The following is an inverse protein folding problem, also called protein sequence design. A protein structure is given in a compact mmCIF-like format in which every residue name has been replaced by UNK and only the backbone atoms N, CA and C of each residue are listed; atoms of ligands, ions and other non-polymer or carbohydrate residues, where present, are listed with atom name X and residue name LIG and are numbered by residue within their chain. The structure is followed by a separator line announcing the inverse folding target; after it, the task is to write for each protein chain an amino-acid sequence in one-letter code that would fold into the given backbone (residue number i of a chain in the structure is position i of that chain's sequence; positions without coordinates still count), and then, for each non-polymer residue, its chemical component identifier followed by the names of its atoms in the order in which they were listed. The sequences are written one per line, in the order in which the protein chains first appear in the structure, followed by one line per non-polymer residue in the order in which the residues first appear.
data_IF_967005070672
#
_entry.id   IF_967005070672
#
_cell.length_a   1.000
_cell.length_b   1.000
_cell.length_c   1.000
_cell.angle_alpha   90.00
_cell.angle_beta   90.00
_cell.angle_gamma   90.00
#
_symmetry.space_group_name_H-M   'P 1'
#
loop_
_entity.id
_entity.type
_entity.pdbx_description
1 polymer ?
#
# COMPACT_ATOMS: atom_id res chain seq x y z
N UNK A 1 -2.24 -11.80 9.30
CA UNK A 1 -4.05 -11.38 8.86
C UNK A 1 -4.96 -12.88 9.47
N UNK A 2 -5.95 -12.33 9.90
CA UNK A 2 -6.72 -13.77 10.74
C UNK A 2 -6.92 -14.63 10.11
N UNK A 3 -7.43 -16.04 10.42
CA UNK A 3 -7.98 -16.89 9.36
C UNK A 3 -9.42 -16.54 9.09
N UNK A 4 -9.46 -16.35 7.69
CA UNK A 4 -10.95 -16.37 6.97
C UNK A 4 -11.31 -17.26 6.38
N UNK A 5 -10.95 -18.48 6.47
CA UNK A 5 -11.95 -19.84 6.36
C UNK A 5 -13.65 -19.45 5.51
N UNK A 6 -13.56 -18.95 4.62
CA UNK A 6 -14.88 -18.71 4.27
C UNK A 6 -15.02 -18.86 2.55
N UNK A 7 -15.30 -19.99 2.33
CA UNK A 7 -15.93 -20.47 0.83
C UNK A 7 -16.66 -19.04 -0.05
N UNK A 8 -15.45 -18.83 -0.94
CA UNK A 8 -15.89 -17.78 -2.04
C UNK A 8 -16.70 -18.40 -3.28
N UNK A 9 -18.02 -17.95 -2.76
CA UNK A 9 -18.90 -17.76 -3.93
C UNK A 9 -18.79 -18.11 -4.67
N UNK A 10 -19.19 -18.73 -5.73
CA UNK A 10 -18.90 -19.14 -7.39
C UNK A 10 -19.04 -17.82 -8.18
N UNK A 11 -18.71 -16.77 -7.56
CA UNK A 11 -18.68 -15.16 -8.26
C UNK A 11 -17.50 -14.48 -8.58
N UNK A 12 -16.50 -15.39 -8.58
CA UNK A 12 -14.99 -15.01 -8.91
C UNK A 12 -14.99 -15.30 -10.14
N UNK A 13 -15.69 -15.83 -11.12
CA UNK A 13 -15.36 -15.76 -12.72
C UNK A 13 -15.43 -14.20 -13.21
N UNK A 14 -15.26 -13.37 -12.51
CA UNK A 14 -14.74 -11.19 -12.80
C UNK A 14 -14.14 -10.93 -12.53
N UNK A 15 -12.91 -11.58 -11.66
CA UNK A 15 -12.12 -10.92 -11.13
C UNK A 15 -10.83 -11.04 -12.05
N UNK A 16 -10.41 -12.34 -12.64
CA UNK A 16 -9.56 -11.93 -13.62
C UNK A 16 -9.85 -13.15 -14.88
N UNK A 17 -11.38 -12.33 -15.46
CA UNK A 17 -10.80 -12.20 -17.04
C UNK A 17 -10.55 -11.24 -17.40
N UNK A 18 -8.89 -11.30 -17.67
CA UNK A 18 -8.02 -10.63 -18.87
C UNK A 18 -8.82 -11.79 -19.74
N UNK A 19 -9.62 -10.67 -20.26
CA UNK A 19 -10.09 -10.86 -21.46
C UNK A 19 -8.98 -11.42 -22.90
N UNK A 20 -8.82 -12.58 -23.11
CA UNK A 20 -7.55 -13.13 -24.06
C UNK A 20 -6.96 -12.01 -24.29
N UNK A 21 -6.15 -11.35 -23.75
CA UNK A 21 -5.21 -9.64 -24.05
C UNK A 21 -4.84 -9.64 -25.75
N UNK A 22 -5.93 -8.96 -26.26
CA UNK A 22 -5.51 -8.55 -27.65
C UNK A 22 -4.42 -8.47 -27.78
N UNK A 23 -3.83 -7.70 -27.02
CA UNK A 23 -2.10 -7.00 -27.37
C UNK A 23 -1.61 -7.31 -25.79
N UNK A 24 -0.84 -7.85 -25.82
CA UNK A 24 0.46 -7.78 -24.85
C UNK A 24 0.71 -6.28 -23.84
N UNK A 25 0.36 -5.49 -24.57
CA UNK A 25 1.01 -4.19 -23.82
C UNK A 25 -0.09 -3.77 -23.37
N UNK A 26 -1.43 -4.58 -23.04
CA UNK A 26 -2.68 -4.40 -22.33
C UNK A 26 -2.19 -4.72 -20.97
N UNK A 27 -1.39 -6.16 -21.27
CA UNK A 27 -1.19 -7.09 -19.64
C UNK A 27 0.21 -6.14 -19.63
N UNK A 28 1.03 -6.28 -19.95
CA UNK A 28 2.13 -5.21 -19.35
C UNK A 28 2.00 -4.11 -18.56
N UNK A 29 0.87 -3.55 -19.09
CA UNK A 29 0.38 -1.91 -18.20
C UNK A 29 -0.27 -2.10 -17.01
N UNK A 30 -1.14 -3.11 -16.92
CA UNK A 30 -1.48 -3.66 -16.06
C UNK A 30 -1.04 -4.03 -14.75
N UNK A 31 0.28 -4.87 -15.17
CA UNK A 31 1.22 -5.46 -14.37
C UNK A 31 1.90 -4.16 -13.54
N UNK A 32 2.64 -3.14 -14.74
CA UNK A 32 3.32 -2.08 -14.30
C UNK A 32 2.49 -1.36 -13.33
N UNK A 33 0.98 -1.23 -13.46
CA UNK A 33 0.56 -0.56 -12.15
C UNK A 33 0.64 -1.16 -11.29
N UNK A 34 0.60 -2.45 -10.71
CA UNK A 34 1.02 -3.28 -9.86
C UNK A 34 2.49 -2.88 -9.09
N UNK A 35 3.28 -3.04 -9.92
CA UNK A 35 4.51 -2.61 -9.87
C UNK A 35 5.10 -1.30 -9.12
N UNK A 36 4.04 0.01 -9.60
CA UNK A 36 4.28 1.38 -9.43
C UNK A 36 3.17 1.57 -7.70
N UNK A 37 2.58 0.33 -7.68
CA UNK A 37 2.04 0.48 -6.11
C UNK A 37 2.96 0.39 -5.28
N UNK A 38 3.93 -0.68 -5.58
CA UNK A 38 5.44 -1.14 -4.90
C UNK A 38 6.05 -0.04 -4.00
N UNK A 39 6.04 0.64 -5.04
CA UNK A 39 7.21 1.68 -4.87
C UNK A 39 6.48 2.97 -4.31
N UNK A 40 5.14 3.02 -3.75
CA UNK A 40 4.69 3.92 -3.03
C UNK A 40 4.85 4.03 -1.57
N UNK A 41 5.01 5.12 -1.19
CA UNK A 41 5.28 5.39 0.14
C UNK A 41 6.48 5.80 0.47
N UNK A 42 7.76 6.37 -0.74
CA UNK A 42 9.15 6.34 -0.48
C UNK A 42 9.13 8.44 -0.35
N UNK A 43 7.63 8.79 -0.09
CA UNK A 43 7.31 10.29 0.17
C UNK A 43 7.12 10.68 1.29
N UNK A 44 7.26 9.65 2.27
CA UNK A 44 6.54 9.56 3.51
C UNK A 44 7.90 10.42 4.45
N UNK A 45 8.79 10.04 3.89
CA UNK A 45 9.97 11.01 4.42
C UNK A 45 9.53 12.38 4.52
N UNK A 46 9.21 13.27 3.78
CA UNK A 46 8.68 14.62 3.28
C UNK A 46 8.02 14.91 4.81
N UNK A 47 6.95 14.48 4.57
CA UNK A 47 5.81 14.52 5.89
C UNK A 47 6.59 14.40 7.52
N UNK A 48 8.15 14.06 7.71
CA UNK A 48 8.71 14.02 8.92
C UNK A 48 10.02 15.29 8.42
N UNK A 49 9.82 15.81 7.48
CA UNK A 49 11.26 16.69 7.20
C UNK A 49 11.68 17.47 8.09
N UNK A 50 10.68 17.83 9.16
CA UNK A 50 10.39 18.98 10.33
C UNK A 50 11.58 17.94 11.76
N UNK A 51 11.16 16.82 11.51
CA UNK A 51 12.13 16.27 12.86
C UNK A 51 13.18 16.00 12.32
N UNK A 52 14.00 16.18 11.13
CA UNK A 52 15.15 15.19 10.92
C UNK A 52 16.10 16.52 10.73
N UNK A 53 17.29 15.92 11.48
CA UNK A 53 17.95 16.97 11.45
C UNK A 53 18.87 17.22 9.71
N UNK A 54 19.24 18.25 9.41
CA UNK A 54 19.56 18.25 7.98
C UNK A 54 18.88 18.08 6.72
N UNK A 55 17.49 18.33 6.81
CA UNK A 55 16.15 17.89 5.84
C UNK A 55 16.65 17.63 4.55
N UNK A 56 17.44 19.22 4.16
CA UNK A 56 17.92 19.59 2.49
C UNK A 56 18.62 18.04 1.76
N UNK A 57 19.66 17.48 2.59
CA UNK A 57 20.19 16.63 1.94
C UNK A 57 19.89 15.04 2.56
N UNK A 58 19.39 14.80 3.94
CA UNK A 58 18.89 13.92 4.81
C UNK A 58 17.78 13.33 3.75
N UNK A 59 16.67 13.74 3.91
CA UNK A 59 15.14 13.88 2.64
C UNK A 59 15.43 12.84 1.11
N UNK A 60 16.15 14.00 0.55
CA UNK A 60 16.53 13.11 -0.84
C UNK A 60 17.28 11.47 -0.63
N UNK A 61 18.11 12.07 -0.33
CA UNK A 61 19.27 10.25 0.34
C UNK A 61 18.00 9.31 0.69
N UNK A 62 17.52 9.53 1.73
CA UNK A 62 16.21 8.28 2.28
C UNK A 62 15.55 8.12 1.01
N UNK A 63 14.87 9.23 0.21
CA UNK A 63 14.08 8.79 -0.69
C UNK A 63 14.56 7.85 -1.43
N UNK A 64 15.89 8.37 -1.98
CA UNK A 64 16.84 7.21 -3.22
C UNK A 64 16.89 5.92 -2.43
N UNK A 65 17.19 5.90 -1.54
CA UNK A 65 17.66 4.76 -0.55
C UNK A 65 16.45 3.81 -0.70
N UNK A 66 15.22 4.37 -0.01
CA UNK A 66 13.91 3.35 -0.02
C UNK A 66 13.72 3.09 -1.21
N UNK A 67 14.21 3.75 -2.45
CA UNK A 67 13.41 3.29 -3.92
C UNK A 67 14.20 2.28 -4.26
N UNK A 68 15.63 2.40 -3.89
CA UNK A 68 16.35 1.67 -4.23
C UNK A 68 16.77 0.49 -3.34
N UNK A 69 16.57 0.25 -2.10
CA UNK A 69 16.53 -0.94 -1.84
C UNK A 69 15.34 -1.47 -1.59
N UNK A 70 14.25 -0.86 -1.56
CA UNK A 70 12.70 -1.35 -1.86
C UNK A 70 12.76 -2.71 -3.39
N UNK A 71 13.45 -1.33 -4.40
CA UNK A 71 13.28 -1.73 -6.04
C UNK A 71 14.16 -2.98 -5.84
N UNK A 72 14.89 -3.37 -5.49
CA UNK A 72 15.75 -4.06 -5.30
C UNK A 72 15.78 -5.71 -4.51
N UNK A 73 15.20 -5.28 -3.49
CA UNK A 73 14.90 -6.75 -2.84
C UNK A 73 13.51 -6.74 -3.05
N UNK A 74 12.50 -6.06 -3.73
CA UNK A 74 10.83 -6.37 -3.96
C UNK A 74 11.24 -7.05 -5.96
N UNK A 75 12.17 -6.72 -6.13
CA UNK A 75 12.72 -7.43 -7.84
C UNK A 75 13.26 -8.86 -7.40
N UNK A 76 13.96 -8.97 -6.79
CA UNK A 76 14.89 -10.75 -5.91
C UNK A 76 13.75 -11.03 -5.55
N UNK A 77 12.80 -10.67 -4.47
CA UNK A 77 11.94 -11.63 -3.46
C UNK A 77 10.71 -11.75 -5.05
N UNK A 78 10.48 -11.31 -5.95
CA UNK A 78 9.59 -11.86 -6.99
C UNK A 78 10.08 -12.93 -8.53
N UNK A 79 11.28 -12.27 -8.60
CA UNK A 79 12.29 -12.96 -9.07
C UNK A 79 12.12 -14.90 -8.21
N UNK A 80 12.23 -14.77 -7.18
CA UNK A 80 12.62 -15.89 -6.30
C UNK A 80 11.16 -16.61 -6.22
N UNK A 81 10.18 -15.60 -6.07
CA UNK A 81 8.58 -16.68 -5.62
C UNK A 81 8.77 -17.26 -7.31
N UNK A 82 8.94 -16.42 -8.30
CA UNK A 82 8.47 -17.25 -9.59
C UNK A 82 9.20 -18.51 -10.14
N UNK A 83 10.82 -18.40 -9.77
CA UNK A 83 11.40 -19.65 -9.80
C UNK A 83 10.93 -20.23 -8.83
N UNK A 84 10.51 -20.22 -7.86
CA UNK A 84 10.37 -21.24 -6.75
C UNK A 84 8.68 -21.87 -6.96
N UNK A 85 7.92 -21.32 -7.74
CA UNK A 85 6.97 -21.43 -7.64
C UNK A 85 5.98 -22.91 -8.37
N UNK A 86 5.68 -23.91 -7.46
CA UNK A 86 5.22 -25.49 -7.93
C UNK A 86 4.35 -25.42 -9.23
N UNK A 87 3.25 -24.15 -8.83
CA UNK A 87 2.21 -24.21 -10.17
C UNK A 87 1.90 -22.63 -10.63
N UNK A 88 2.36 -21.94 -11.31
CA UNK A 88 2.13 -20.40 -11.85
C UNK A 88 1.10 -20.39 -12.63
N UNK A 89 0.16 -21.32 -12.87
CA UNK A 89 -0.71 -21.73 -13.65
C UNK A 89 -1.99 -21.38 -12.68
N UNK A 90 -1.68 -22.34 -11.38
CA UNK A 90 -2.68 -22.37 -10.49
C UNK A 90 -3.03 -20.82 -9.33
N UNK A 91 -1.60 -20.25 -9.67
CA UNK A 91 -1.61 -18.78 -8.60
C UNK A 91 -2.30 -17.55 -9.70
N UNK A 92 -1.58 -17.68 -11.30
CA UNK A 92 -2.59 -16.94 -11.67
C UNK A 92 -4.03 -16.87 -12.05
N UNK A 93 -4.61 -18.23 -12.01
CA UNK A 93 -6.16 -18.25 -11.89
C UNK A 93 -6.60 -18.15 -10.83
N UNK A 94 -5.74 -17.48 -9.66
CA UNK A 94 -6.34 -17.14 -8.62
C UNK A 94 -7.41 -18.41 -7.39
N UNK A 95 -6.23 -19.44 -8.08
CA UNK A 95 -6.90 -20.86 -6.98
C UNK A 95 -5.82 -20.89 -5.77
N UNK A 96 -5.11 -20.78 -6.08
CA UNK A 96 -4.70 -20.27 -4.54
C UNK A 96 -4.56 -19.22 -4.23
N UNK A 97 -5.20 -18.97 -3.13
CA UNK A 97 -5.35 -17.10 -2.39
C UNK A 97 -3.84 -17.09 -1.40
N UNK A 98 -3.31 -17.96 -1.08
CA UNK A 98 -2.12 -17.64 -0.34
C UNK A 98 -0.68 -17.92 -0.61
N UNK A 99 -0.19 -17.92 -1.81
CA UNK A 99 0.92 -18.24 -2.83
C UNK A 99 2.40 -18.07 -1.89
N UNK A 100 2.56 -17.35 -1.07
CA UNK A 100 3.58 -17.76 -0.44
C UNK A 100 4.29 -18.36 0.31
N UNK A 101 3.11 -18.43 1.19
CA UNK A 101 2.73 -19.97 2.41
C UNK A 101 3.19 -21.63 1.83
N UNK A 102 2.53 -21.41 0.12
CA UNK A 102 2.18 -22.71 -0.38
C UNK A 102 3.67 -22.45 -0.74
N UNK A 103 4.36 -21.78 -1.45
CA UNK A 103 5.67 -21.88 -2.25
C UNK A 103 6.68 -22.26 -1.13
N UNK A 104 6.87 -21.46 0.48
CA UNK A 104 7.92 -21.71 1.13
C UNK A 104 7.45 -23.35 1.44
N UNK A 105 6.09 -23.94 1.67
CA UNK A 105 6.18 -25.25 2.40
C UNK A 105 6.94 -25.83 1.01
N UNK A 106 6.77 -25.95 -0.15
CA UNK A 106 6.52 -26.89 -1.50
C UNK A 106 8.35 -26.97 -1.72
N UNK A 107 8.88 -25.63 -1.29
CA UNK A 107 10.39 -25.48 -1.54
C UNK A 107 11.11 -25.60 -0.75
N UNK A 108 11.15 -26.09 0.18
CA UNK A 108 11.79 -25.88 2.05
C UNK A 108 11.45 -27.04 2.44
N UNK A 109 10.29 -27.80 2.58
CA UNK A 109 9.74 -29.28 3.43
C UNK A 109 9.34 -28.56 4.64
N UNK A 110 10.20 -29.37 5.69
CA UNK A 110 10.02 -28.86 6.79
C UNK A 110 10.27 -27.67 7.28
N UNK A 111 11.23 -27.45 7.02
CA UNK A 111 12.01 -25.63 7.17
C UNK A 111 10.85 -24.65 6.84
N UNK A 112 10.56 -25.26 5.50
CA UNK A 112 8.88 -24.52 5.24
C UNK A 112 7.71 -24.29 5.53
N UNK A 113 7.75 -25.28 6.60
CA UNK A 113 6.36 -25.19 7.42
C UNK A 113 6.25 -24.08 8.74
N UNK A 114 7.45 -24.10 8.96
CA UNK A 114 8.04 -22.66 10.28
C UNK A 114 7.75 -21.55 9.18
N UNK A 115 8.47 -21.68 7.91
CA UNK A 115 8.29 -20.34 7.67
C UNK A 115 7.01 -19.95 7.13
N UNK A 116 6.42 -21.04 6.57
CA UNK A 116 5.42 -20.86 6.17
C UNK A 116 3.97 -20.11 7.31
N UNK A 117 4.21 -20.35 8.28
CA UNK A 117 3.25 -19.80 10.21
C UNK A 117 4.07 -18.60 10.60
N UNK A 118 5.64 -17.82 10.14
CA UNK A 118 5.97 -16.97 10.59
C UNK A 118 5.75 -15.64 9.69
N UNK A 119 5.91 -16.12 8.25
CA UNK A 119 5.82 -14.90 7.40
C UNK A 119 4.62 -14.17 7.43
N UNK A 120 3.03 -14.80 7.76
CA UNK A 120 1.99 -13.65 7.86
C UNK A 120 2.33 -12.96 9.04
N UNK A 121 2.74 -13.49 10.01
CA UNK A 121 3.23 -12.93 11.66
C UNK A 121 3.76 -11.41 11.39
N UNK A 122 4.65 -11.60 10.23
CA UNK A 122 5.73 -10.61 10.34
C UNK A 122 5.46 -9.62 9.67
N UNK A 123 4.69 -10.06 8.07
CA UNK A 123 3.48 -9.12 7.29
C UNK A 123 2.95 -8.37 8.24
N UNK A 124 2.04 -9.15 8.92
CA UNK A 124 0.89 -8.32 10.11
C UNK A 124 1.66 -7.06 10.45
N UNK A 125 2.73 -7.49 11.25
CA UNK A 125 3.67 -6.25 12.23
C UNK A 125 4.14 -5.24 11.12
N UNK A 126 4.35 -5.70 9.91
CA UNK A 126 4.84 -4.33 9.14
C UNK A 126 3.93 -3.59 8.34
N UNK A 127 2.89 -4.23 8.21
CA UNK A 127 1.36 -3.32 7.77
C UNK A 127 0.97 -2.47 9.20
N UNK A 128 0.61 -3.07 10.74
CA UNK A 128 0.52 -2.24 11.18
C UNK A 128 1.62 -0.89 11.20
N UNK A 129 2.97 -1.56 11.34
CA UNK A 129 3.85 -0.38 11.23
C UNK A 129 3.51 1.05 10.22
N UNK A 130 3.23 0.74 9.16
CA UNK A 130 3.01 1.27 7.73
C UNK A 130 1.91 1.96 8.17
N UNK A 131 0.81 1.60 8.56
CA UNK A 131 -0.76 2.20 9.12
C UNK A 131 -0.79 3.13 9.79
N UNK A 132 0.16 2.83 10.85
CA UNK A 132 0.34 3.46 12.02
C UNK A 132 1.30 4.69 11.42
N UNK A 133 2.22 4.52 10.76
CA UNK A 133 2.98 6.14 10.20
C UNK A 133 2.04 6.49 9.10
N UNK A 134 1.16 6.11 7.91
CA UNK A 134 0.62 6.84 7.27
C UNK A 134 -0.79 7.55 8.08
N UNK A 135 -1.10 7.04 9.44
CA UNK A 135 -2.41 7.66 10.08
C UNK A 135 -1.57 9.17 10.31
N UNK A 136 0.11 8.80 11.26
CA UNK A 136 0.45 10.02 11.58
C UNK A 136 0.81 11.14 10.70
N UNK A 137 1.06 10.67 9.34
CA UNK A 137 1.07 11.54 8.40
C UNK A 137 0.10 12.18 7.76
N UNK A 138 -0.50 11.51 7.43
CA UNK A 138 -1.87 11.85 7.39
C UNK A 138 -2.91 13.06 8.12
N UNK A 139 -2.39 12.82 9.39
CA UNK A 139 -3.22 13.80 10.41
C UNK A 139 -2.85 15.24 10.25
N UNK A 140 -1.18 14.78 9.98
CA UNK A 140 -0.37 16.38 9.90
C UNK A 140 -0.76 17.10 8.55
N UNK A 141 -0.90 16.40 7.53
CA UNK A 141 -1.38 16.77 6.13
C UNK A 141 -2.74 17.52 6.36
N UNK A 142 -3.73 16.74 6.60
CA UNK A 142 -5.03 17.08 7.10
C UNK A 142 -4.93 18.61 7.72
N UNK A 143 -4.11 18.77 8.53
CA UNK A 143 -4.38 19.30 9.95
C UNK A 143 -3.99 20.67 9.25
N UNK A 144 -2.31 20.54 8.35
CA UNK A 144 -1.89 22.23 7.73
C UNK A 144 -3.30 22.59 6.55
N UNK A 145 -3.75 21.57 5.92
CA UNK A 145 -5.04 21.74 4.87
C UNK A 145 -5.72 22.66 5.52
N UNK A 146 -5.89 22.23 7.03
CA UNK A 146 -7.30 23.07 7.73
C UNK A 146 -6.90 24.27 8.63
N UNK A 147 -5.36 24.45 8.47
CA UNK A 147 -5.21 25.50 9.42
C UNK A 147 -5.09 26.82 8.12
N UNK A 148 -5.01 26.24 6.71
CA UNK A 148 -5.13 26.95 5.81
C UNK A 148 -6.13 27.51 5.17
N UNK A 149 -7.58 27.21 5.78
CA UNK A 149 -9.17 27.28 5.82
C UNK A 149 -9.60 26.45 4.50
N UNK A 150 -8.15 25.67 3.63
CA UNK A 150 -8.75 25.19 2.55
C UNK A 150 -10.16 24.18 2.63
N UNK A 151 -10.34 23.54 3.76
CA UNK A 151 -11.03 22.46 3.93
C UNK A 151 -12.53 22.39 4.62
N UNK A 152 -13.77 22.62 4.31
CA UNK A 152 -15.12 22.55 5.48
C UNK A 152 -14.64 22.12 6.55
N UNK A 153 -15.54 22.64 7.71
CA UNK A 153 -14.73 22.59 8.94
C UNK A 153 -13.44 22.81 9.50
N UNK A 154 -12.65 23.92 9.07
CA UNK A 154 -11.43 24.14 9.02
C UNK A 154 -10.69 23.81 10.44
N UNK A 155 -11.64 24.94 11.39
CA UNK A 155 -12.07 25.18 12.55
C UNK A 155 -12.01 24.17 13.70
N UNK A 156 -12.49 23.31 13.43
CA UNK A 156 -12.41 21.86 13.77
C UNK A 156 -10.96 21.04 13.62
N UNK A 157 -10.56 20.98 12.41
CA UNK A 157 -9.73 19.95 11.84
C UNK A 157 -8.73 20.27 12.67
N UNK A 158 -8.58 21.96 12.45
CA UNK A 158 -7.20 22.54 13.20
C UNK A 158 -7.22 22.97 14.37
N UNK A 159 -7.59 21.89 14.97
CA UNK A 159 -7.76 21.97 16.86
C UNK A 159 -6.57 20.72 17.02
N UNK A 160 -5.77 21.85 17.94
CA UNK A 160 -4.75 20.50 18.30
C UNK A 160 -4.69 20.50 19.51
N UNK A 161 -4.79 19.47 20.52
CA UNK A 161 -4.71 18.57 22.05
C UNK A 161 -3.69 19.40 22.64
N UNK A 162 -3.72 20.19 23.71
CA UNK A 162 -2.93 20.76 24.33
C UNK A 162 -2.32 19.52 25.48
N UNK A 163 -2.76 18.24 25.71
CA UNK A 163 -2.03 16.98 26.51
C UNK A 163 -1.24 16.36 24.97
N UNK A 164 -1.22 15.89 24.38
CA UNK A 164 -0.73 15.41 23.10
C UNK A 164 -0.11 16.29 22.35
N UNK A 165 -0.48 17.15 22.02
CA UNK A 165 0.39 18.16 21.12
C UNK A 165 -0.50 17.48 19.67
N UNK A 166 -0.65 17.12 19.42
CA UNK A 166 -1.51 16.63 18.04
C UNK A 166 -2.95 16.77 17.79
N UNK A 167 -3.06 17.11 16.42
CA UNK A 167 -4.35 17.40 16.30
C UNK A 167 -5.42 15.97 15.94
N UNK A 168 -6.30 15.59 17.48
CA UNK A 168 -6.78 14.68 17.59
C UNK A 168 -7.67 14.93 16.08
N UNK A 169 -8.39 15.52 16.30
CA UNK A 169 -10.08 15.59 15.48
C UNK A 169 -9.07 15.36 14.04
N UNK A 170 -8.47 15.87 13.79
CA UNK A 170 -7.69 15.24 12.26
C UNK A 170 -7.04 13.63 12.70
N UNK A 171 -6.72 13.54 13.24
CA UNK A 171 -6.18 12.15 13.40
C UNK A 171 -7.72 11.37 13.56
N UNK A 172 -8.39 11.60 13.80
CA UNK A 172 -9.82 10.91 13.92
C UNK A 172 -10.47 10.44 12.68
N UNK A 173 -10.43 11.57 12.18
CA UNK A 173 -10.86 11.63 10.64
C UNK A 173 -10.10 10.69 10.00
N UNK A 174 -9.00 10.62 9.80
CA UNK A 174 -7.98 10.08 9.23
C UNK A 174 -8.19 8.58 9.53
N UNK A 175 -8.34 8.21 10.86
CA UNK A 175 -9.11 6.61 11.08
C UNK A 175 -10.71 6.59 10.58
N UNK A 176 -10.88 7.25 10.75
CA UNK A 176 -12.63 6.93 10.81
C UNK A 176 -13.17 6.86 9.29
N UNK A 177 -12.36 7.52 8.36
CA UNK A 177 -12.81 7.45 6.98
C UNK A 177 -12.33 5.86 6.54
N UNK A 178 -11.34 5.41 6.31
CA UNK A 178 -10.38 3.92 6.24
C UNK A 178 -11.70 3.24 6.89
N UNK A 179 -11.88 3.43 8.26
CA UNK A 179 -13.08 2.56 9.00
C UNK A 179 -14.57 2.22 8.29
N UNK A 180 -14.78 3.62 7.89
CA UNK A 180 -15.77 3.15 7.05
C UNK A 180 -15.80 2.65 5.82
N UNK A 181 -14.87 2.82 4.54
CA UNK A 181 -14.28 1.85 3.26
C UNK A 181 -14.20 0.59 3.80
N UNK A 182 -14.12 -0.25 5.15
CA UNK A 182 -12.98 -1.32 5.13
C UNK A 182 -14.45 -2.56 4.92
N UNK A 183 -15.67 -1.75 5.39
CA UNK A 183 -17.10 -3.04 4.98
C UNK A 183 -17.03 -3.13 3.48
N UNK A 184 -16.87 -2.36 2.75
CA UNK A 184 -17.35 -2.69 1.60
C UNK A 184 -16.54 -2.55 0.90
N UNK A 185 -15.40 -3.33 1.53
CA UNK A 185 -13.93 -3.99 0.77
C UNK A 185 -14.77 -5.60 1.37
N UNK A 186 -14.58 -5.60 2.48
CA UNK A 186 -15.18 -7.02 3.09
C UNK A 186 -15.96 -7.41 2.18
N UNK A 187 -17.30 -6.65 2.13
CA UNK A 187 -18.10 -7.35 1.59
C UNK A 187 -17.74 -7.46 -0.53
N UNK A 188 -16.99 -6.68 -0.88
CA UNK A 188 -17.27 -6.82 -2.22
C UNK A 188 -15.46 -6.56 -2.66
N UNK A 189 -14.31 -7.85 -3.00
CA UNK A 189 -13.11 -7.47 -3.08
C UNK A 189 -12.62 -6.85 -3.80
N UNK A 190 -13.30 -7.00 -5.20
CA UNK A 190 -13.34 -6.41 -6.82
C UNK A 190 -13.01 -4.79 -6.42
N UNK A 191 -13.71 -4.29 -4.83
CA UNK A 191 -13.82 -2.80 -4.74
C UNK A 191 -12.19 -2.22 -4.06
N UNK A 192 -11.44 -3.66 -3.53
CA UNK A 192 -10.06 -3.27 -3.50
C UNK A 192 -8.94 -2.59 -4.35
N UNK A 193 -8.92 -3.38 -5.77
CA UNK A 193 -8.29 -2.89 -6.51
C UNK A 193 -8.36 -1.70 -7.37
N UNK A 194 -9.65 -1.56 -7.34
CA UNK A 194 -10.44 -0.29 -8.11
C UNK A 194 -9.87 1.15 -6.83
N UNK A 195 -10.10 0.71 -5.45
CA UNK A 195 -9.76 1.72 -4.47
C UNK A 195 -8.30 2.10 -4.48
N UNK A 196 -7.34 1.00 -4.65
CA UNK A 196 -6.04 1.06 -4.33
C UNK A 196 -5.71 1.86 -6.66
N UNK A 197 -6.12 1.53 -7.00
CA UNK A 197 -5.58 2.08 -8.48
C UNK A 197 -5.97 3.88 -8.61
N UNK A 198 -7.15 3.69 -7.90
CA UNK A 198 -7.91 5.11 -7.72
C UNK A 198 -6.43 6.09 -6.92
N UNK A 199 -6.55 5.52 -5.70
CA UNK A 199 -5.40 5.96 -4.58
C UNK A 199 -4.23 6.46 -5.89
N UNK A 200 -3.42 5.30 -6.19
CA UNK A 200 -2.33 5.20 -7.21
C UNK A 200 -1.83 6.66 -7.77
N UNK A 201 -3.39 6.45 -8.55
CA UNK A 201 -2.97 7.49 -10.16
C UNK A 201 -3.46 8.71 -9.35
N UNK A 202 -4.28 8.75 -8.56
CA UNK A 202 -4.78 10.05 -7.38
C UNK A 202 -2.84 10.93 -7.17
N UNK A 203 -2.49 10.07 -6.62
CA UNK A 203 -0.90 10.83 -5.91
C UNK A 203 0.07 10.60 -7.17
N UNK A 204 0.01 9.87 -7.59
CA UNK A 204 0.96 10.38 -8.94
C UNK A 204 0.51 11.64 -9.89
N UNK A 205 -1.10 11.96 -10.59
CA UNK A 205 -1.19 12.85 -10.71
C UNK A 205 -0.79 14.39 -9.63
N UNK A 206 -1.09 13.97 -8.45
CA UNK A 206 -0.50 15.08 -7.68
C UNK A 206 0.97 15.83 -7.51
N UNK A 207 1.78 14.15 -7.70
CA UNK A 207 2.92 14.30 -8.01
C UNK A 207 3.83 15.40 -9.08
N UNK A 208 2.50 15.15 -10.53
CA UNK A 208 3.19 16.20 -11.82
C UNK A 208 2.42 16.78 -11.36
N UNK A 209 1.54 17.49 -10.84
CA UNK A 209 1.06 19.00 -10.75
C UNK A 209 2.41 19.87 -10.00
N UNK A 210 2.95 19.08 -8.96
CA UNK A 210 4.05 19.55 -8.42
C UNK A 210 4.96 20.21 -9.12
N UNK A 211 5.59 18.84 -10.04
CA UNK A 211 7.04 19.18 -10.78
C UNK A 211 6.55 20.29 -11.97
N UNK A 212 5.13 20.44 -12.47
CA UNK A 212 5.14 21.21 -13.28
C UNK A 212 4.77 22.50 -12.99
N UNK A 213 4.17 22.72 -11.29
CA UNK A 213 4.31 24.08 -10.77
C UNK A 213 5.40 24.75 -10.68
N UNK A 214 6.70 23.85 -10.28
CA UNK A 214 7.74 24.20 -10.35
C UNK A 214 9.00 24.54 -11.93
N UNK A 215 7.87 23.42 -12.35
CA UNK A 215 9.12 24.46 -14.28
C UNK A 215 8.11 25.62 -14.47
N UNK A 216 7.24 26.22 -13.93
CA UNK A 216 6.98 27.35 -14.26
C UNK A 216 7.30 29.05 -13.79
#
# INVERSE_FOLDING_TARGET
MCVFTHTQPKSSRLVIRIARPRSYAATFLAAALSGLFLFYGFEACGDVAEEVADPTRRIPRAMILTILVGGVSGLLSFAGYVLAAPDLQAIVAGTDADPIPTILVNSLGTLGTVGAKAFPVITVTAFISCVLSLQAAGSRLLYAFARDRMLPGSRWLSHVSDKHSVPTNALAVVCVVPILIAPFVFWRPDTLARVTAFAVLGIYVAFQAVVLAVLR
#
